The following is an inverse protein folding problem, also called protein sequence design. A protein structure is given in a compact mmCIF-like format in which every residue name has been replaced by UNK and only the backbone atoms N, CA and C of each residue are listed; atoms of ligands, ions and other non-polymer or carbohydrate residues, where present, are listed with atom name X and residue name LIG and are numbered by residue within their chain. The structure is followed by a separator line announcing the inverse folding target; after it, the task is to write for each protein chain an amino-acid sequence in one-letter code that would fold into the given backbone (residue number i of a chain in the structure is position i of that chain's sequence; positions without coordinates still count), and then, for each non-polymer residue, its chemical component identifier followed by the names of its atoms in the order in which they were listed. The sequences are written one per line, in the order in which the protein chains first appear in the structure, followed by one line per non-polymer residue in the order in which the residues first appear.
data_IF_526603762790
#
_entry.id   IF_526603762790
#
_cell.length_a   1.000
_cell.length_b   1.000
_cell.length_c   1.000
_cell.angle_alpha   90.00
_cell.angle_beta   90.00
_cell.angle_gamma   90.00
#
_symmetry.space_group_name_H-M   'P 1'
#
loop_
_entity.id
_entity.type
_entity.pdbx_description
1 polymer ?
#
# COMPACT_ATOMS: atom_id res chain seq x y z
N UNK A 1 39.97 5.67 5.77
CA UNK A 1 38.90 7.00 5.95
C UNK A 1 37.76 6.63 4.81
N UNK A 2 37.19 5.77 4.24
CA UNK A 2 36.36 5.27 3.92
C UNK A 2 34.36 5.51 4.67
N UNK A 3 34.55 4.71 5.38
CA UNK A 3 33.37 4.96 7.07
C UNK A 3 32.53 6.05 7.21
N UNK A 4 33.96 6.81 7.72
CA UNK A 4 32.96 8.24 7.70
C UNK A 4 32.24 8.96 6.92
N UNK A 5 32.88 8.44 5.48
CA UNK A 5 32.13 9.61 4.63
C UNK A 5 31.01 8.74 4.27
N UNK A 6 30.71 7.35 4.08
CA UNK A 6 29.96 6.25 4.11
C UNK A 6 28.78 6.67 5.03
N UNK A 7 29.13 6.96 6.28
CA UNK A 7 27.61 7.10 7.37
C UNK A 7 27.02 8.44 7.67
N UNK A 8 28.40 9.74 6.97
CA UNK A 8 28.24 10.65 6.56
C UNK A 8 26.94 11.12 5.26
N UNK A 9 26.51 10.79 4.51
CA UNK A 9 26.06 10.22 3.38
C UNK A 9 24.56 9.73 3.81
N UNK A 10 24.70 8.23 4.18
CA UNK A 10 23.26 7.58 5.33
C UNK A 10 22.83 8.50 5.99
N UNK A 11 23.17 9.27 6.97
CA UNK A 11 22.82 10.40 7.99
C UNK A 11 22.07 11.50 7.12
N UNK A 12 22.79 12.07 6.16
CA UNK A 12 22.10 13.00 4.83
C UNK A 12 20.74 12.40 4.32
N UNK A 13 20.97 11.37 4.10
CA UNK A 13 20.09 11.01 3.27
C UNK A 13 18.65 10.46 4.11
N UNK A 14 19.03 9.98 5.43
CA UNK A 14 18.00 9.77 6.24
C UNK A 14 17.39 11.46 6.95
N UNK A 15 18.10 12.20 7.17
CA UNK A 15 17.90 13.57 7.34
C UNK A 15 16.87 14.14 6.31
N UNK A 16 17.21 14.13 5.15
CA UNK A 16 16.42 14.72 3.79
C UNK A 16 15.54 14.08 3.86
N UNK A 17 15.04 12.38 3.87
CA UNK A 17 13.86 11.72 4.27
C UNK A 17 12.90 12.50 5.43
N UNK A 18 13.12 12.37 6.63
CA UNK A 18 12.60 12.57 8.09
C UNK A 18 12.58 14.38 7.31
N UNK A 19 13.31 15.16 6.60
CA UNK A 19 12.47 16.45 6.61
C UNK A 19 11.67 16.65 5.86
N UNK A 20 11.48 15.77 4.39
CA UNK A 20 10.61 15.47 3.48
C UNK A 20 9.02 15.07 4.51
N UNK A 21 9.26 14.06 5.21
CA UNK A 21 8.12 13.63 5.99
C UNK A 21 7.40 14.78 6.91
N UNK A 22 8.64 15.71 7.64
CA UNK A 22 7.81 16.58 8.30
C UNK A 22 7.59 17.71 8.14
N UNK A 23 7.90 18.65 6.81
CA UNK A 23 7.40 19.41 6.38
C UNK A 23 5.92 18.96 5.34
N UNK A 24 5.61 17.29 4.96
CA UNK A 24 4.42 17.34 4.72
C UNK A 24 3.55 17.18 5.59
N UNK A 25 3.48 17.01 6.69
CA UNK A 25 3.07 16.62 8.02
C UNK A 25 1.90 17.58 8.43
N UNK A 26 2.30 18.97 7.81
CA UNK A 26 2.25 20.42 8.58
C UNK A 26 0.88 21.04 7.94
N UNK A 27 0.77 20.86 6.79
CA UNK A 27 -0.13 21.71 5.49
C UNK A 27 -1.25 20.82 4.96
N UNK A 28 -2.64 20.54 5.29
CA UNK A 28 -3.23 20.41 3.59
C UNK A 28 -3.23 18.47 4.48
N UNK A 29 -4.07 17.81 3.72
CA UNK A 29 -4.17 16.24 4.02
C UNK A 29 -3.10 15.30 2.92
N UNK A 30 -2.22 14.49 3.43
CA UNK A 30 -1.55 13.95 2.08
C UNK A 30 -1.99 12.68 1.00
N UNK A 31 -2.12 13.39 -0.07
CA UNK A 31 -2.24 12.87 -0.91
C UNK A 31 -2.14 11.50 -1.04
N UNK A 32 -3.03 10.44 -1.03
CA UNK A 32 -2.60 8.80 -1.69
C UNK A 32 -1.26 8.53 -2.50
N UNK A 33 -2.05 9.39 -3.56
CA UNK A 33 -1.33 9.15 -5.32
C UNK A 33 -0.85 10.30 -5.94
N UNK A 34 0.24 10.43 -6.52
CA UNK A 34 0.62 11.40 -6.86
C UNK A 34 0.59 11.79 -8.19
N UNK A 35 -0.70 11.77 -8.51
CA UNK A 35 -1.38 11.80 -9.93
C UNK A 35 -1.28 12.98 -10.43
N UNK A 36 -2.07 14.43 -9.47
CA UNK A 36 -1.62 15.46 -9.88
C UNK A 36 0.07 16.35 -10.02
N UNK A 37 0.61 15.88 -9.11
CA UNK A 37 2.12 15.94 -9.31
C UNK A 37 2.90 15.39 -11.00
N UNK A 38 1.78 14.30 -10.91
CA UNK A 38 2.57 13.96 -12.36
C UNK A 38 2.05 14.47 -13.98
N UNK A 39 0.95 15.19 -13.33
CA UNK A 39 -0.12 15.88 -14.17
C UNK A 39 0.68 17.25 -14.48
N UNK A 40 0.72 17.81 -13.18
CA UNK A 40 1.70 19.41 -13.07
C UNK A 40 2.88 19.50 -14.18
N UNK A 41 4.14 18.11 -14.42
CA UNK A 41 4.66 18.29 -15.19
C UNK A 41 4.79 18.03 -16.29
N UNK A 42 3.28 17.74 -17.03
CA UNK A 42 2.80 18.14 -18.73
C UNK A 42 3.34 19.25 -18.58
N UNK A 43 2.78 19.75 -20.24
CA UNK A 43 2.66 20.99 -20.76
C UNK A 43 0.94 21.26 -20.48
N UNK A 44 0.83 22.93 -20.48
CA UNK A 44 -0.76 22.66 -20.09
C UNK A 44 -1.81 22.29 -21.31
N UNK A 45 -1.30 21.68 -22.43
CA UNK A 45 -2.20 21.24 -23.78
C UNK A 45 -2.11 19.79 -23.02
N UNK A 46 -1.07 19.02 -23.18
CA UNK A 46 -0.96 17.56 -22.72
C UNK A 46 -1.57 17.11 -21.41
N UNK A 47 -1.50 18.05 -19.91
CA UNK A 47 -2.66 17.96 -19.31
C UNK A 47 -3.69 18.14 -19.54
N UNK A 48 -4.84 19.12 -20.49
CA UNK A 48 -5.89 19.27 -20.78
C UNK A 48 -6.19 18.33 -21.56
N UNK A 49 -5.55 17.44 -22.60
CA UNK A 49 -5.49 16.41 -23.28
C UNK A 49 -5.45 15.10 -22.13
N UNK A 50 -4.99 14.90 -21.05
CA UNK A 50 -4.72 13.92 -20.66
C UNK A 50 -5.83 13.73 -19.62
N UNK A 51 -6.44 14.81 -18.91
CA UNK A 51 -7.78 14.87 -17.75
C UNK A 51 -9.05 14.52 -19.02
N UNK A 52 -9.19 14.45 -20.03
CA UNK A 52 -10.09 13.78 -21.59
C UNK A 52 -9.58 12.16 -21.75
N UNK A 53 -8.73 12.12 -21.87
CA UNK A 53 -8.04 10.91 -22.23
C UNK A 53 -7.86 10.04 -21.35
N UNK A 54 -7.40 9.95 -20.21
CA UNK A 54 -7.36 9.07 -19.44
C UNK A 54 -8.52 8.43 -18.77
N UNK A 55 -9.85 9.36 -18.11
CA UNK A 55 -11.23 9.15 -17.48
C UNK A 55 -11.68 7.42 -18.87
N UNK A 56 -11.41 7.88 -20.45
CA UNK A 56 -11.47 7.35 -21.38
C UNK A 56 -11.31 5.97 -21.48
N UNK A 57 -9.30 6.11 -21.30
CA UNK A 57 -8.48 4.45 -21.67
C UNK A 57 -8.61 3.81 -20.71
N UNK A 58 -9.25 4.65 -19.09
CA UNK A 58 -9.54 3.46 -18.09
C UNK A 58 -10.67 2.76 -17.90
N UNK A 59 -11.79 3.54 -18.91
CA UNK A 59 -13.26 3.04 -18.69
C UNK A 59 -14.06 3.63 -17.78
N UNK A 60 -13.56 4.96 -17.10
CA UNK A 60 -14.48 5.47 -15.96
C UNK A 60 -14.88 7.01 -16.29
N UNK A 61 -15.30 7.28 -15.47
CA UNK A 61 -16.29 9.16 -15.18
C UNK A 61 -15.47 9.81 -15.07
N UNK A 62 -14.94 11.34 -15.89
CA UNK A 62 -14.10 12.18 -15.38
C UNK A 62 -14.23 12.52 -13.90
N UNK A 63 -15.42 12.46 -13.60
CA UNK A 63 -15.55 12.79 -12.02
C UNK A 63 -14.86 11.38 -11.47
N UNK A 64 -14.80 10.39 -11.26
CA UNK A 64 -14.13 9.21 -10.79
C UNK A 64 -12.91 9.54 -10.98
N UNK A 65 -12.36 9.97 -12.17
CA UNK A 65 -10.70 10.10 -12.79
C UNK A 65 -10.12 11.67 -11.17
N UNK A 66 -11.49 12.59 -11.46
CA UNK A 66 -11.08 13.77 -10.03
C UNK A 66 -11.29 13.25 -8.93
N UNK A 67 -11.83 12.67 -8.36
CA UNK A 67 -11.90 11.51 -7.30
C UNK A 67 -10.84 10.30 -6.84
N UNK A 68 -9.81 10.02 -8.50
CA UNK A 68 -8.41 9.17 -7.42
C UNK A 68 -7.87 10.38 -7.23
N UNK A 69 -7.82 11.75 -8.05
CA UNK A 69 -6.52 12.85 -8.26
C UNK A 69 -6.50 13.35 -6.59
N UNK A 70 -7.34 13.05 -5.69
CA UNK A 70 -7.89 14.08 -4.52
C UNK A 70 -8.02 12.80 -3.13
N UNK A 71 -7.89 11.50 -3.59
CA UNK A 71 -8.33 10.46 -2.57
C UNK A 71 -7.25 10.87 -1.08
N UNK A 72 -7.44 11.19 0.01
CA UNK A 72 -6.29 11.71 0.91
C UNK A 72 -5.59 9.96 1.34
N UNK A 73 -4.20 10.12 1.91
CA UNK A 73 -3.55 9.13 2.51
C UNK A 73 -4.54 8.48 4.10
N UNK A 74 -5.51 8.94 4.50
CA UNK A 74 -6.03 8.77 5.67
C UNK A 74 -7.67 8.15 4.67
N UNK A 75 -7.98 8.26 3.97
CA UNK A 75 -9.39 7.96 3.26
C UNK A 75 -9.32 6.53 2.94
N UNK A 76 -10.73 5.68 3.62
CA UNK A 76 -10.91 4.27 3.40
C UNK A 76 -10.60 4.04 1.71
N UNK A 77 -11.03 5.10 1.26
CA UNK A 77 -10.83 4.87 -0.66
C UNK A 77 -9.67 4.39 -0.65
N UNK A 78 -9.68 3.40 -2.02
CA UNK A 78 -8.63 3.42 -3.09
C UNK A 78 -8.93 3.04 -4.69
N UNK A 79 -8.30 3.32 -5.14
CA UNK A 79 -8.30 2.97 -6.29
C UNK A 79 -8.13 2.28 -6.82
N UNK A 80 -9.14 0.92 -7.33
CA UNK A 80 -8.84 -0.52 -7.76
C UNK A 80 -7.42 -0.65 -8.56
N UNK A 81 -6.42 -2.21 -8.02
CA UNK A 81 -5.45 -2.40 -8.31
C UNK A 81 -4.97 -2.15 -9.90
N UNK A 82 -5.85 -2.49 -10.67
CA UNK A 82 -5.72 -2.72 -11.99
C UNK A 82 -5.72 -1.00 -13.16
N UNK A 83 -6.88 0.05 -12.39
CA UNK A 83 -6.70 1.61 -12.53
C UNK A 83 -5.03 1.83 -12.18
N UNK A 84 -4.91 1.63 -10.67
CA UNK A 84 -3.56 1.84 -10.93
C UNK A 84 -2.56 1.49 -10.98
N UNK A 85 -2.54 0.57 -12.17
CA UNK A 85 -1.62 0.20 -12.83
C UNK A 85 -1.34 0.42 -14.54
N UNK A 86 -2.87 0.84 -14.55
CA UNK A 86 -3.25 1.83 -16.49
C UNK A 86 -2.71 2.97 -16.13
N UNK A 87 -2.23 3.43 -15.20
CA UNK A 87 -1.98 5.17 -14.75
C UNK A 87 -0.86 4.85 -14.62
N UNK A 88 -0.22 3.95 -13.63
CA UNK A 88 1.10 4.10 -14.21
C UNK A 88 1.82 4.10 -15.31
N UNK A 89 1.13 3.16 -16.49
CA UNK A 89 1.65 2.98 -17.81
C UNK A 89 0.94 3.97 -18.28
N UNK A 90 0.42 4.52 -18.33
CA UNK A 90 -0.19 5.77 -18.86
C UNK A 90 0.58 7.05 -18.74
N UNK A 91 1.20 7.11 -17.05
CA UNK A 91 1.69 8.19 -17.19
C UNK A 91 3.38 7.77 -17.47
N UNK A 92 3.60 6.85 -17.77
CA UNK A 92 5.38 6.28 -18.13
C UNK A 92 6.25 5.46 -16.66
N UNK A 93 5.45 5.51 -15.76
CA UNK A 93 5.78 5.43 -14.16
C UNK A 93 6.70 3.88 -14.11
N UNK A 94 7.26 3.28 -13.25
CA UNK A 94 7.70 1.79 -12.97
C UNK A 94 6.07 1.80 -11.57
N UNK A 95 6.36 0.32 -11.87
CA UNK A 95 5.27 -0.35 -10.68
C UNK A 95 5.32 0.04 -9.18
N UNK A 96 4.23 0.36 -8.67
CA UNK A 96 3.90 0.79 -7.36
C UNK A 96 4.57 2.41 -7.41
N UNK A 97 5.41 2.96 -8.45
CA UNK A 97 5.71 4.45 -8.63
C UNK A 97 4.41 5.66 -8.28
N UNK A 98 2.95 5.14 -8.66
CA UNK A 98 2.42 6.13 -8.31
C UNK A 98 1.70 6.67 -6.89
N UNK A 99 2.17 5.37 -5.97
CA UNK A 99 1.94 5.64 -4.49
C UNK A 99 2.66 6.94 -3.67
N UNK A 100 2.08 7.56 -2.78
CA UNK A 100 2.82 8.83 -2.43
C UNK A 100 3.78 8.46 -0.90
N UNK A 101 3.61 7.39 -0.89
CA UNK A 101 3.83 6.05 0.32
C UNK A 101 4.86 4.66 -0.21
N UNK A 102 5.63 4.47 0.49
CA UNK A 102 5.93 3.22 0.40
C UNK A 102 5.21 2.60 1.43
N UNK A 103 4.54 1.15 0.73
CA UNK A 103 3.92 0.24 2.01
C UNK A 103 4.97 -0.53 2.73
N UNK A 104 4.77 -0.13 3.71
CA UNK A 104 5.94 -1.29 4.77
C UNK A 104 5.17 -2.61 5.54
N UNK A 105 5.32 -3.97 5.19
CA UNK A 105 4.84 -4.94 5.99
C UNK A 105 5.82 -5.92 5.72
N UNK A 106 5.87 -6.86 6.54
CA UNK A 106 6.09 -7.89 7.08
C UNK A 106 5.58 -9.19 6.03
N UNK A 107 6.46 -9.93 5.12
CA UNK A 107 6.49 -11.22 4.68
C UNK A 107 5.78 -12.32 5.41
N UNK A 108 4.98 -13.17 4.80
CA UNK A 108 4.10 -14.40 5.73
C UNK A 108 4.76 -15.09 6.09
N UNK A 109 6.16 -15.25 5.64
CA UNK A 109 7.57 -15.95 6.24
C UNK A 109 7.68 -15.39 7.34
N UNK A 110 8.57 -14.09 7.07
CA UNK A 110 8.87 -13.38 8.36
C UNK A 110 7.40 -13.19 9.42
N UNK A 111 6.58 -13.23 9.42
CA UNK A 111 5.27 -13.33 10.16
C UNK A 111 5.37 -15.01 10.88
N UNK A 112 5.58 -15.98 9.83
CA UNK A 112 5.58 -17.15 10.54
C UNK A 112 6.61 -17.83 11.15
N UNK A 113 7.92 -17.12 10.92
CA UNK A 113 9.24 -17.56 11.58
C UNK A 113 8.97 -16.61 12.84
N UNK A 114 8.23 -15.73 13.09
CA UNK A 114 8.31 -15.23 14.19
C UNK A 114 7.16 -15.42 15.49
N UNK A 115 6.24 -15.93 14.54
CA UNK A 115 4.85 -16.79 15.67
C UNK A 115 5.04 -17.93 15.83
N UNK A 116 6.11 -18.75 15.04
CA UNK A 116 6.61 -20.07 15.64
C UNK A 116 7.10 -20.66 16.96
N UNK A 117 7.74 -19.89 17.62
CA UNK A 117 8.33 -19.97 18.92
C UNK A 117 7.01 -19.59 19.59
N UNK A 118 6.31 -18.60 19.60
CA UNK A 118 4.67 -18.41 19.90
C UNK A 118 4.51 -20.00 19.91
N UNK A 119 4.50 -20.51 21.27
CA UNK A 119 3.41 -21.69 21.40
C UNK A 119 2.21 -20.73 21.79
N UNK A 120 1.23 -21.33 20.47
CA UNK A 120 -0.43 -21.29 20.37
C UNK A 120 -0.49 -21.74 21.31
N UNK A 121 -1.44 -20.56 22.39
CA UNK A 121 -2.07 -20.65 24.06
C UNK A 121 -1.69 -22.24 24.33
N UNK A 122 -0.88 -22.88 24.61
CA UNK A 122 -0.78 -24.52 24.82
C UNK A 122 -1.78 -24.80 26.08
N UNK A 123 -1.64 -23.55 27.17
CA UNK A 123 -3.12 -23.52 28.17
C UNK A 123 -4.45 -23.65 27.52
N UNK A 124 -4.48 -22.80 26.48
CA UNK A 124 -6.10 -23.43 25.20
C UNK A 124 -5.85 -24.36 24.90
N UNK A 125 -4.55 -25.19 24.35
CA UNK A 125 -5.08 -26.16 23.95
C UNK A 125 -5.08 -27.70 24.60
N UNK A 126 -4.62 -27.34 26.07
CA UNK A 126 -4.87 -28.57 26.75
C UNK A 126 -5.75 -27.77 28.03
N UNK A 127 -6.79 -26.83 27.74
CA UNK A 127 -7.75 -26.54 28.86
C UNK A 127 -8.90 -27.65 28.49
N UNK A 128 -9.97 -27.97 29.32
CA UNK A 128 -11.26 -28.84 28.65
C UNK A 128 -11.74 -27.90 27.34
N UNK A 129 -12.12 -26.52 27.63
CA UNK A 129 -12.22 -25.38 26.04
C UNK A 129 -11.70 -25.57 25.04
N UNK A 130 -10.74 -25.40 24.94
CA UNK A 130 -9.76 -25.36 23.85
C UNK A 130 -9.99 -26.86 23.21
N UNK A 131 -9.38 -27.84 23.84
CA UNK A 131 -9.98 -29.36 23.54
C UNK A 131 -11.11 -29.86 23.02
N UNK A 132 -12.08 -29.05 23.54
CA UNK A 132 -13.71 -29.04 22.92
C UNK A 132 -13.64 -28.49 21.92
N UNK A 133 -13.04 -27.13 21.77
CA UNK A 133 -13.30 -25.98 20.50
C UNK A 133 -12.35 -26.85 19.18
N UNK A 134 -11.48 -27.83 19.43
CA UNK A 134 -10.28 -28.24 18.45
C UNK A 134 -11.52 -29.63 17.92
N UNK A 135 -11.73 -30.24 18.86
CA UNK A 135 -12.80 -31.15 18.50
C UNK A 135 -14.04 -31.00 17.72
N UNK A 136 -14.51 -30.11 17.99
CA UNK A 136 -15.88 -29.05 17.08
C UNK A 136 -15.33 -28.69 15.89
N UNK A 137 -14.28 -28.32 15.97
CA UNK A 137 -13.89 -27.60 14.39
C UNK A 137 -13.28 -28.48 13.50
N UNK A 138 -12.68 -29.92 14.08
CA UNK A 138 -12.42 -31.10 13.63
C UNK A 138 -13.14 -32.17 13.08
N UNK A 139 -14.80 -31.75 13.57
CA UNK A 139 -15.65 -32.39 13.06
C UNK A 139 -16.48 -31.55 12.17
N UNK A 140 -16.65 -30.61 12.56
CA UNK A 140 -17.23 -29.60 11.35
C UNK A 140 -16.47 -29.53 9.85
N UNK A 141 -15.05 -29.66 9.77
CA UNK A 141 -14.45 -29.85 8.50
C UNK A 141 -14.64 -31.39 7.74
N UNK A 142 -14.98 -32.25 8.72
CA UNK A 142 -15.03 -33.93 8.22
C UNK A 142 -16.05 -33.96 7.75
N UNK A 143 -17.13 -32.46 7.43
CA UNK A 143 -17.73 -33.11 6.74
C UNK A 143 -17.87 -32.90 5.05
N UNK A 144 -17.32 -33.34 4.74
CA UNK A 144 -16.77 -32.88 3.22
C UNK A 144 -16.17 -34.21 2.25
N UNK A 145 -16.34 -35.47 2.90
CA UNK A 145 -16.67 -36.42 1.97
C UNK A 145 -17.70 -36.47 1.31
N UNK A 146 -17.70 -35.49 0.00
CA UNK A 146 -18.79 -35.52 -0.75
C UNK A 146 -18.62 -36.83 -1.70
N UNK A 147 -19.69 -37.46 -1.32
CA UNK A 147 -20.76 -38.93 -2.20
C UNK A 147 -20.92 -38.36 -3.51
#
# INVERSE_FOLDING_TARGET
MSILRETSIILIKINKIFNLTINNCMTGDLKKYRIDACLEEMTVKENRQAQELFPRLLKISVNTFRNYRNIKLSDHQDIPHEKVRLLEILLGLEPNALLNYEPVGKTFKQIFEELKDIEYPKIFLESPAGRQFFKTWMEQRNCGNIK
#
